data_IF_033891364626
#
_entry.id   IF_033891364626
#
_cell.length_a   1.000
_cell.length_b   1.000
_cell.length_c   1.000
_cell.angle_alpha   90.00
_cell.angle_beta   90.00
_cell.angle_gamma   90.00
#
_symmetry.space_group_name_H-M   'P 1'
#
loop_
_entity.id
_entity.type
_entity.pdbx_description
1 polymer ?
#
# COMPACT_ATOMS: atom_id res chain seq x y z
N UNK A 1 -3.46 19.54 23.74
CA UNK A 1 -1.95 18.82 23.34
C UNK A 1 -2.32 18.64 22.04
N UNK A 2 -1.67 19.45 21.01
CA UNK A 2 -1.04 19.30 19.86
C UNK A 2 -0.36 17.93 19.66
N UNK A 3 -1.31 16.69 19.25
CA UNK A 3 -0.17 15.53 19.41
C UNK A 3 0.98 15.77 18.14
N UNK A 4 1.70 14.97 18.12
CA UNK A 4 2.75 15.26 17.31
C UNK A 4 2.18 14.54 16.36
N UNK A 5 1.98 15.26 14.58
CA UNK A 5 1.78 14.75 13.82
C UNK A 5 2.01 13.62 13.18
N UNK A 6 1.74 12.40 13.33
CA UNK A 6 1.81 11.06 13.10
C UNK A 6 2.41 10.87 11.23
N UNK A 7 3.70 10.27 11.33
CA UNK A 7 4.26 10.12 10.15
C UNK A 7 4.37 8.98 9.80
N UNK A 8 3.95 8.55 9.33
CA UNK A 8 4.24 7.03 8.51
C UNK A 8 5.93 6.66 7.99
N UNK A 9 6.23 5.67 8.28
CA UNK A 9 7.24 4.88 7.60
C UNK A 9 6.97 4.73 6.67
N UNK A 10 7.68 5.49 5.43
CA UNK A 10 8.12 4.83 4.34
C UNK A 10 9.00 3.86 3.79
N UNK A 11 9.88 3.68 4.66
CA UNK A 11 11.33 2.86 4.52
C UNK A 11 11.68 2.11 6.03
N UNK A 12 12.12 1.16 5.78
CA UNK A 12 13.06 0.22 6.84
C UNK A 12 11.89 -0.33 7.88
N UNK A 13 10.60 0.28 8.08
CA UNK A 13 9.17 0.00 8.89
C UNK A 13 8.16 -0.52 8.11
N UNK A 14 8.11 -1.79 8.13
CA UNK A 14 6.78 -2.33 7.34
C UNK A 14 5.59 -1.65 8.34
N UNK A 15 4.16 -1.12 8.11
CA UNK A 15 2.90 -1.04 8.97
C UNK A 15 2.72 -2.02 9.50
N UNK A 16 3.12 -3.34 9.20
CA UNK A 16 3.51 -4.50 10.42
C UNK A 16 4.46 -4.07 11.69
N UNK A 17 5.36 -3.74 11.00
CA UNK A 17 6.19 -3.34 12.34
C UNK A 17 5.96 -2.05 12.77
N UNK A 18 5.14 -1.44 12.69
CA UNK A 18 4.25 -0.31 13.42
C UNK A 18 3.13 -0.73 14.19
N UNK A 19 2.10 -1.52 13.79
CA UNK A 19 1.54 -2.56 14.11
C UNK A 19 1.72 -2.60 15.48
N UNK A 20 2.71 -4.07 15.32
CA UNK A 20 3.70 -4.66 16.00
C UNK A 20 4.07 -3.56 17.16
N UNK A 21 4.25 -2.62 17.00
CA UNK A 21 4.85 -1.82 18.18
C UNK A 21 3.98 -1.17 19.27
N UNK A 22 2.64 -0.98 18.61
CA UNK A 22 1.27 -0.84 19.45
C UNK A 22 0.80 -1.80 19.98
N UNK A 23 0.22 -2.87 19.05
CA UNK A 23 -0.65 -4.00 19.32
C UNK A 23 -0.21 -5.01 20.17
N UNK A 24 1.10 -5.08 19.75
CA UNK A 24 1.65 -6.62 19.61
C UNK A 24 1.84 -7.15 18.87
N UNK A 25 1.77 -9.01 18.68
CA UNK A 25 1.84 -9.96 17.40
C UNK A 25 0.58 -9.63 16.73
N UNK A 26 1.24 -9.04 15.35
CA UNK A 26 0.73 -8.85 14.14
C UNK A 26 0.27 -10.19 12.72
N UNK A 27 -0.45 -11.10 12.79
CA UNK A 27 -0.78 -11.96 11.67
C UNK A 27 -1.75 -11.32 11.15
N UNK A 28 -1.21 -12.05 9.44
CA UNK A 28 -2.72 -11.77 8.03
C UNK A 28 -3.38 -12.90 8.32
N UNK A 29 -5.04 -12.51 8.06
CA UNK A 29 -5.81 -13.66 7.68
C UNK A 29 -5.95 -12.87 6.70
N UNK A 30 -5.79 -13.67 5.32
CA UNK A 30 -6.33 -13.67 4.13
C UNK A 30 -7.43 -14.23 3.83
N UNK A 31 -8.25 -13.39 2.84
CA UNK A 31 -10.13 -13.90 2.57
C UNK A 31 -9.77 -14.31 1.41
N UNK A 32 -8.99 -13.63 0.10
CA UNK A 32 -8.73 -13.68 -1.08
C UNK A 32 -7.88 -13.55 -1.32
N UNK A 33 -7.54 -14.37 -2.20
CA UNK A 33 -5.64 -14.08 -2.87
C UNK A 33 -5.81 -14.76 -4.44
N UNK A 34 -6.20 -13.41 -5.57
CA UNK A 34 -6.18 -14.65 -6.98
C UNK A 34 -4.90 -15.17 -7.57
N UNK A 35 -4.86 -16.58 -8.22
CA UNK A 35 -3.64 -16.86 -8.51
C UNK A 35 -3.97 -15.93 -10.17
N UNK A 36 -2.61 -15.10 -10.38
CA UNK A 36 -2.46 -13.69 -11.26
C UNK A 36 -1.93 -14.48 -12.67
N UNK A 37 -1.14 -15.92 -12.76
CA UNK A 37 -1.37 -16.77 -13.58
C UNK A 37 -3.11 -17.56 -14.01
N UNK A 38 -3.52 -17.61 -13.83
CA UNK A 38 -5.05 -18.06 -14.12
C UNK A 38 -5.81 -17.12 -14.28
N UNK A 39 -5.87 -15.44 -14.22
CA UNK A 39 -6.40 -14.18 -14.53
C UNK A 39 -5.72 -13.55 -15.84
N UNK A 40 -6.83 -13.34 -16.84
CA UNK A 40 -6.79 -13.00 -18.00
C UNK A 40 -7.26 -11.57 -18.35
N UNK A 41 -7.92 -11.16 -17.76
CA UNK A 41 -9.05 -10.03 -18.27
C UNK A 41 -9.41 -9.21 -17.15
N UNK A 42 -9.42 -9.25 -15.50
CA UNK A 42 -9.39 -8.88 -14.74
C UNK A 42 -8.36 -8.60 -13.62
N UNK A 43 -8.01 -7.75 -13.24
CA UNK A 43 -6.52 -7.74 -12.03
C UNK A 43 -7.05 -8.90 -11.44
N UNK A 44 -5.68 -9.55 -10.66
CA UNK A 44 -6.03 -10.28 -9.44
C UNK A 44 -5.94 -9.49 -8.31
N UNK A 45 -6.69 -9.99 -6.79
CA UNK A 45 -6.88 -9.18 -6.00
C UNK A 45 -6.00 -9.89 -5.17
N UNK A 46 -5.97 -9.52 -3.80
CA UNK A 46 -5.73 -10.05 -2.50
C UNK A 46 -6.43 -9.13 -1.46
N UNK A 47 -7.16 -9.88 -0.51
CA UNK A 47 -7.67 -8.86 0.24
C UNK A 47 -7.45 -10.05 1.70
N UNK A 48 -6.83 -8.80 2.41
CA UNK A 48 -6.23 -9.32 4.06
C UNK A 48 -7.11 -8.50 5.28
N UNK A 49 -7.10 -8.83 6.64
CA UNK A 49 -6.93 -8.48 7.55
C UNK A 49 -5.59 -8.49 8.43
N UNK A 50 -5.30 -7.84 9.22
CA UNK A 50 -3.85 -7.29 9.40
C UNK A 50 -4.17 -7.48 11.04
N UNK A 51 -4.45 -8.56 11.62
CA UNK A 51 -4.81 -8.89 12.79
C UNK A 51 -4.31 -9.09 14.28
N UNK A 52 -4.80 -8.19 15.51
CA UNK A 52 -3.49 -8.82 16.70
C UNK A 52 -3.74 -10.21 17.30
N UNK A 53 -3.22 -10.49 18.21
CA UNK A 53 -3.77 -11.17 18.77
C UNK A 53 -5.07 -11.68 19.48
N UNK A 54 -5.80 -10.52 19.69
CA UNK A 54 -7.01 -10.96 20.02
C UNK A 54 -7.91 -11.24 18.76
N UNK A 55 -7.80 -10.98 17.37
CA UNK A 55 -8.18 -11.39 16.19
C UNK A 55 -8.83 -10.26 16.05
N UNK A 56 -8.65 -8.63 16.30
CA UNK A 56 -8.89 -7.14 16.31
C UNK A 56 -8.73 -6.56 14.80
N UNK A 57 -9.34 -6.61 13.54
CA UNK A 57 -8.26 -5.58 12.61
C UNK A 57 -8.09 -4.51 13.11
N UNK A 58 -6.94 -4.54 12.84
CA UNK A 58 -6.22 -3.05 13.41
C UNK A 58 -5.34 -2.41 11.82
N UNK A 59 -5.92 -3.39 10.66
CA UNK A 59 -5.95 -2.63 9.44
C UNK A 59 -6.57 -4.16 8.35
N UNK A 60 -7.28 -3.32 7.43
CA UNK A 60 -8.11 -4.19 5.70
C UNK A 60 -7.05 -3.68 5.27
N UNK A 61 -6.66 -5.10 4.38
CA UNK A 61 -6.30 -4.55 3.22
C UNK A 61 -6.38 -5.07 1.74
N UNK A 62 -6.64 -4.00 0.87
CA UNK A 62 -6.87 -4.84 -0.56
C UNK A 62 -6.09 -4.45 -1.73
N UNK A 63 -5.28 -5.42 -2.08
CA UNK A 63 -4.44 -5.23 -3.21
C UNK A 63 -4.74 -5.67 -4.65
N UNK A 64 -4.07 -4.71 -5.19
CA UNK A 64 -4.37 -5.32 -6.65
C UNK A 64 -2.72 -5.68 -7.34
N UNK A 65 -2.94 -6.46 -7.70
CA UNK A 65 -2.13 -7.20 -8.36
C UNK A 65 -1.34 -6.96 -9.37
N UNK A 66 -0.53 -6.74 -9.35
CA UNK A 66 0.44 -5.73 -10.74
C UNK A 66 1.92 -6.28 -11.34
N UNK A 67 2.56 -7.19 -10.64
CA UNK A 67 3.96 -7.43 -11.17
C UNK A 67 3.63 -8.83 -12.58
N UNK A 68 4.93 -8.41 -12.76
CA UNK A 68 4.71 -9.81 -13.99
C UNK A 68 4.78 -10.74 -13.74
N UNK A 69 3.11 -11.38 -14.35
CA UNK A 69 2.94 -13.02 -13.58
C UNK A 69 4.01 -13.67 -14.39
N UNK A 70 4.57 -13.41 -16.00
CA UNK A 70 5.88 -14.80 -16.09
C UNK A 70 6.95 -14.66 -15.00
N UNK A 71 6.82 -13.50 -14.33
CA UNK A 71 8.63 -14.01 -13.18
C UNK A 71 8.36 -15.05 -12.31
N UNK A 72 9.10 -15.87 -12.46
CA UNK A 72 8.88 -17.16 -11.03
C UNK A 72 9.49 -16.85 -9.88
N UNK A 73 10.31 -15.86 -9.61
CA UNK A 73 10.02 -15.70 -8.41
C UNK A 73 9.69 -15.18 -7.49
N UNK A 74 8.51 -13.42 -8.00
CA UNK A 74 7.73 -12.80 -7.42
C UNK A 74 6.48 -14.12 -7.80
N UNK A 75 6.18 -14.60 -8.70
CA UNK A 75 5.52 -15.54 -8.85
C UNK A 75 5.08 -16.83 -7.00
N UNK A 76 6.29 -17.31 -7.18
CA UNK A 76 6.91 -17.97 -5.95
C UNK A 76 6.68 -17.29 -4.79
N UNK A 77 7.05 -15.87 -4.55
CA UNK A 77 6.95 -15.12 -3.57
C UNK A 77 5.44 -15.11 -3.26
N UNK A 78 4.46 -14.41 -4.64
CA UNK A 78 3.10 -14.40 -4.28
C UNK A 78 2.72 -15.78 -3.81
N UNK A 79 2.86 -16.78 -3.76
CA UNK A 79 2.29 -18.11 -3.45
C UNK A 79 2.59 -18.48 -1.99
N UNK A 80 4.29 -17.83 -1.45
CA UNK A 80 4.01 -18.08 0.16
C UNK A 80 2.97 -16.90 0.73
N UNK A 81 2.98 -15.66 -0.49
CA UNK A 81 1.74 -14.20 0.52
C UNK A 81 0.60 -15.42 0.36
N UNK A 82 -0.09 -16.19 -0.70
CA UNK A 82 -1.04 -16.69 -0.36
C UNK A 82 -1.08 -17.59 0.51
N UNK A 83 -0.40 -17.87 0.88
CA UNK A 83 -0.43 -19.16 1.64
C UNK A 83 -0.18 -18.37 3.66
N UNK A 84 -0.18 -17.21 3.88
CA UNK A 84 -0.96 -16.65 5.00
C UNK A 84 0.66 -15.65 4.89
N UNK A 85 1.25 -15.71 4.33
CA UNK A 85 2.27 -14.55 4.58
C UNK A 85 1.92 -12.87 4.49
N UNK A 86 2.50 -12.44 5.03
CA UNK A 86 2.66 -10.93 5.54
C UNK A 86 3.69 -10.16 3.62
N UNK A 87 2.83 -9.68 3.02
CA UNK A 87 3.55 -9.26 1.71
C UNK A 87 5.03 -8.83 2.12
N UNK A 88 5.20 -7.57 3.00
CA UNK A 88 6.28 -6.75 3.93
C UNK A 88 7.32 -8.15 4.13
N UNK A 89 6.77 -9.31 4.90
CA UNK A 89 7.94 -9.68 5.86
C UNK A 89 8.02 -10.74 4.65
N UNK A 90 7.14 -11.83 3.78
CA UNK A 90 7.66 -12.59 2.89
C UNK A 90 9.09 -11.88 1.66
N UNK A 91 8.65 -10.78 1.42
CA UNK A 91 9.45 -10.05 0.33
C UNK A 91 11.35 -9.76 1.25
N UNK A 92 10.69 -9.33 2.52
CA UNK A 92 11.87 -9.36 3.46
C UNK A 92 13.08 -11.31 3.48
N UNK A 93 12.34 -11.61 3.61
CA UNK A 93 12.62 -13.15 3.57
C UNK A 93 13.80 -13.54 2.59
N UNK A 94 13.26 -12.85 1.55
CA UNK A 94 13.97 -13.45 0.54
C UNK A 94 14.85 -12.44 -0.48
N UNK A 95 15.15 -11.59 0.59
CA UNK A 95 16.26 -10.56 0.51
C UNK A 95 15.72 -9.34 -0.32
N UNK A 96 14.52 -8.93 -0.09
CA UNK A 96 14.30 -7.57 -1.14
C UNK A 96 14.11 -6.39 0.05
N UNK A 97 14.80 -5.22 -0.22
CA UNK A 97 14.45 -4.43 0.20
C UNK A 97 12.62 -3.65 -0.17
N UNK A 98 12.22 -2.81 0.54
CA UNK A 98 10.54 -2.49 0.47
C UNK A 98 10.88 -1.27 0.47
N UNK A 99 10.21 -0.28 -0.45
CA UNK A 99 9.61 1.34 -0.36
C UNK A 99 7.91 1.00 -0.62
N UNK A 100 7.22 2.32 -0.54
CA UNK A 100 5.97 2.25 -0.49
C UNK A 100 6.02 4.09 -1.62
N UNK A 101 5.79 4.02 -2.62
CA UNK A 101 5.05 5.09 -3.44
C UNK A 101 3.53 5.24 -3.04
N UNK A 102 3.60 6.48 -2.13
CA UNK A 102 2.25 6.79 -1.61
C UNK A 102 1.69 7.31 -2.56
N UNK A 103 -0.30 6.99 -3.31
CA UNK A 103 -0.45 7.58 -4.55
C UNK A 103 -1.53 8.48 -4.28
N UNK A 104 -2.41 8.00 -3.02
CA UNK A 104 -3.67 8.41 -3.08
C UNK A 104 -3.96 8.55 -0.89
N UNK A 105 -4.63 9.44 -0.32
CA UNK A 105 -4.75 9.29 0.87
C UNK A 105 -5.99 9.85 1.08
N UNK A 106 -7.52 9.20 1.61
CA UNK A 106 -8.71 9.40 1.89
C UNK A 106 -9.22 9.04 2.82
N UNK A 107 -10.32 9.12 3.11
CA UNK A 107 -11.80 8.82 4.16
C UNK A 107 -12.63 7.78 3.25
N UNK A 108 -13.05 6.91 3.77
CA UNK A 108 -14.01 5.80 3.40
C UNK A 108 -15.06 5.73 4.60
N UNK A 109 -16.38 5.25 3.90
CA UNK A 109 -17.03 4.83 5.06
C UNK A 109 -17.25 3.30 5.47
N UNK A 110 -16.87 3.45 6.69
CA UNK A 110 -16.30 1.81 7.78
C UNK A 110 -18.28 1.56 7.09
N UNK A 111 -18.07 0.26 6.64
CA UNK A 111 -19.71 -0.83 6.45
C UNK A 111 -19.77 -1.22 7.87
N UNK A 112 -20.87 -2.12 8.06
CA UNK A 112 -21.24 -2.85 9.38
C UNK A 112 -20.17 -3.44 9.69
N UNK A 113 -20.06 -5.09 8.63
CA UNK A 113 -18.94 -5.88 8.87
C UNK A 113 -17.29 -5.44 9.49
N UNK A 114 -17.14 -3.88 8.69
CA UNK A 114 -15.50 -3.56 8.40
C UNK A 114 -15.82 -2.94 10.01
N UNK A 115 -16.89 -2.43 10.68
CA UNK A 115 -17.05 -1.57 11.95
C UNK A 115 -16.87 -2.78 13.09
N UNK A 116 -17.87 -4.03 12.82
CA UNK A 116 -17.30 -5.02 13.54
C UNK A 116 -16.00 -5.82 13.54
N UNK A 117 -15.04 -5.94 12.42
CA UNK A 117 -13.72 -6.60 12.23
C UNK A 117 -12.53 -5.57 13.10
N UNK A 118 -13.28 -4.31 13.10
CA UNK A 118 -12.41 -3.49 14.01
C UNK A 118 -12.29 -3.25 15.60
N UNK A 119 -13.55 -3.31 15.44
CA UNK A 119 -14.18 -3.42 16.93
C UNK A 119 -14.42 -1.42 17.30
N UNK A 120 -14.72 -0.83 15.98
CA UNK A 120 -14.74 0.99 16.55
C UNK A 120 -16.66 1.09 16.50
N UNK A 121 -16.73 1.97 16.93
CA UNK A 121 -18.15 2.14 16.45
C UNK A 121 -17.86 3.62 15.44
N UNK A 122 -16.24 3.98 15.37
CA UNK A 122 -16.83 5.28 14.08
C UNK A 122 -17.43 4.97 12.88
N UNK A 123 -17.82 5.79 11.92
CA UNK A 123 -18.42 5.87 10.99
C UNK A 123 -17.47 5.77 9.59
N UNK A 124 -16.15 6.50 9.64
CA UNK A 124 -15.31 6.77 8.66
C UNK A 124 -13.91 6.11 9.13
N UNK A 125 -13.00 5.67 8.11
CA UNK A 125 -11.87 5.16 8.56
C UNK A 125 -10.82 5.79 7.35
N UNK A 126 -9.69 6.27 7.66
CA UNK A 126 -8.57 7.03 6.83
C UNK A 126 -8.08 5.61 5.85
N UNK A 127 -8.26 5.98 4.77
CA UNK A 127 -7.40 4.97 3.50
C UNK A 127 -5.85 5.45 3.11
N UNK A 128 -5.15 4.90 2.91
CA UNK A 128 -4.21 4.73 2.20
C UNK A 128 -3.67 4.06 1.18
N UNK A 129 -3.64 4.55 -0.35
CA UNK A 129 -2.92 3.88 -1.13
C UNK A 129 -1.30 4.14 -1.72
N UNK A 130 -1.10 3.15 -1.70
CA UNK A 130 0.72 3.37 -2.47
C UNK A 130 0.49 2.03 -3.41
N UNK A 131 1.82 2.25 -4.53
CA UNK A 131 2.55 1.21 -4.76
C UNK A 131 3.52 0.46 -4.04
N UNK A 132 3.36 -0.86 -4.17
CA UNK A 132 4.13 -1.54 -3.38
C UNK A 132 5.65 -1.99 -4.10
N UNK A 133 6.63 -1.13 -3.97
CA UNK A 133 8.49 -1.02 -4.28
C UNK A 133 9.03 -2.42 -3.39
N UNK A 134 9.75 -3.42 -4.74
CA UNK A 134 10.13 -4.31 -3.77
C UNK A 134 11.58 -3.97 -4.94
N UNK A 135 12.90 -4.07 -4.06
CA UNK A 135 14.42 -4.30 -4.84
C UNK A 135 14.96 -4.98 -4.29
N UNK A 136 15.94 -5.92 -5.13
CA UNK A 136 16.99 -6.52 -4.59
C UNK A 136 18.42 -5.90 -4.60
N UNK A 137 19.43 -6.56 -4.27
CA UNK A 137 21.34 -6.17 -5.01
C UNK A 137 20.93 -6.69 -6.43
N UNK A 138 20.23 -7.31 -7.10
CA UNK A 138 20.21 -7.79 -8.44
C UNK A 138 19.36 -7.73 -9.47
N UNK A 139 18.39 -6.72 -8.81
CA UNK A 139 17.26 -6.41 -9.56
C UNK A 139 16.70 -5.07 -9.65
N UNK A 140 16.44 -4.52 -11.12
CA UNK A 140 15.81 -2.90 -10.55
C UNK A 140 14.41 -3.26 -10.20
N UNK A 141 13.99 -2.15 -9.06
CA UNK A 141 12.74 -1.74 -8.63
C UNK A 141 11.68 -2.51 -9.24
N UNK A 142 10.93 -2.67 -8.67
CA UNK A 142 9.66 -3.87 -9.27
C UNK A 142 8.02 -3.48 -8.50
N UNK A 143 7.40 -3.27 -9.00
CA UNK A 143 5.76 -2.87 -8.57
C UNK A 143 5.24 -3.87 -8.16
N UNK A 144 5.14 -4.72 -7.13
CA UNK A 144 4.23 -5.97 -6.58
C UNK A 144 2.85 -5.69 -7.14
N UNK A 145 2.37 -5.04 -6.91
CA UNK A 145 0.64 -4.46 -6.56
C UNK A 145 0.59 -2.96 -5.86
N UNK A 146 -0.63 -2.46 -6.10
CA UNK A 146 -1.11 -1.36 -5.73
C UNK A 146 -2.14 -1.67 -4.30
N UNK A 147 -1.30 -0.81 -3.17
CA UNK A 147 -2.41 -1.60 -2.10
C UNK A 147 -3.17 -0.07 -1.62
N UNK A 148 -4.06 -0.88 -1.42
CA UNK A 148 -4.79 0.13 -0.75
C UNK A 148 -4.74 -0.65 1.02
N UNK A 149 -4.51 0.64 2.00
CA UNK A 149 -4.82 -0.03 3.90
C UNK A 149 -5.68 0.73 4.23
N UNK A 150 -6.53 0.47 5.02
CA UNK A 150 -7.55 1.17 5.82
C UNK A 150 -7.10 1.06 6.69
N UNK A 151 -6.86 1.95 7.71
CA UNK A 151 -6.72 1.69 9.24
C UNK A 151 -7.63 1.94 9.92
N UNK A 152 -7.72 0.67 10.84
CA UNK A 152 -8.86 1.01 11.96
C UNK A 152 -8.99 2.61 12.90
N UNK A 153 -10.39 3.07 13.19
CA UNK A 153 -9.65 4.31 13.49
C UNK A 153 -9.39 4.94 14.79
N UNK A 154 -9.59 3.65 15.60
CA UNK A 154 -8.05 3.75 16.70
C UNK A 154 -6.71 3.62 16.75
N UNK A 155 -6.34 3.36 15.95
CA UNK A 155 -5.01 2.93 15.63
C UNK A 155 -4.67 4.77 14.64
N UNK A 156 -5.51 4.83 13.78
CA UNK A 156 -5.06 5.99 13.22
C UNK A 156 -6.82 6.79 12.74
N UNK A 157 -7.08 8.00 13.29
CA UNK A 157 -8.39 8.39 12.84
C UNK A 157 -8.90 8.91 11.71
N UNK A 158 -9.94 9.19 11.19
CA UNK A 158 -10.31 9.28 9.71
C UNK A 158 -10.08 10.80 9.54
N UNK A 159 -8.62 11.40 9.86
CA UNK A 159 -8.25 12.48 9.66
C UNK A 159 -6.77 12.65 8.44
N UNK A 160 -7.19 13.29 7.67
CA UNK A 160 -6.03 13.60 6.65
C UNK A 160 -5.24 14.95 6.81
N UNK A 161 -4.40 14.89 7.24
CA UNK A 161 -3.31 15.84 7.29
C UNK A 161 -2.05 16.71 6.31
N UNK A 162 -1.53 17.81 6.53
CA UNK A 162 -0.49 18.06 5.83
C UNK A 162 0.64 17.14 5.03
N UNK A 163 1.10 16.08 6.23
CA UNK A 163 1.58 14.95 6.19
C UNK A 163 1.60 14.18 5.12
N UNK A 164 0.42 13.83 5.34
CA UNK A 164 -0.33 12.62 4.48
C UNK A 164 -0.33 13.19 3.23
N UNK A 165 -0.44 14.29 2.61
CA UNK A 165 -0.37 14.95 1.67
C UNK A 165 0.48 15.48 0.51
N UNK A 166 1.68 15.49 1.60
CA UNK A 166 3.19 15.96 1.33
C UNK A 166 3.71 14.56 0.91
N UNK A 167 3.25 13.18 0.84
CA UNK A 167 3.51 11.75 0.75
C UNK A 167 3.43 11.72 -0.73
N UNK A 168 2.26 12.42 -1.11
CA UNK A 168 1.27 11.83 -2.27
C UNK A 168 3.05 12.36 -3.86
N UNK A 169 2.58 11.04 -3.90
CA UNK A 169 3.29 10.76 -5.73
C UNK A 169 2.88 10.55 -6.67
N UNK A 170 3.35 11.33 -7.96
CA UNK A 170 2.73 10.17 -9.26
C UNK A 170 2.39 8.93 -9.39
N UNK A 171 1.98 8.43 -9.49
CA UNK A 171 1.71 6.58 -10.21
C UNK A 171 3.04 6.56 -11.26
N UNK A 172 3.49 5.35 -11.00
CA UNK A 172 4.73 4.66 -11.75
C UNK A 172 4.92 5.19 -13.30
N UNK A 173 3.97 4.81 -13.85
CA UNK A 173 3.92 4.33 -15.29
C UNK A 173 3.81 5.94 -15.70
N UNK A 174 2.92 6.79 -14.98
CA UNK A 174 2.93 8.26 -15.42
C UNK A 174 4.34 8.95 -15.30
N UNK A 175 4.73 9.00 -14.47
CA UNK A 175 5.98 9.16 -13.77
C UNK A 175 7.18 8.47 -15.15
N UNK A 176 7.19 7.59 -15.74
CA UNK A 176 7.95 6.94 -16.83
C UNK A 176 7.67 7.96 -18.14
N UNK A 177 6.41 8.11 -17.83
CA UNK A 177 6.15 9.17 -19.35
C UNK A 177 7.11 10.54 -19.48
N UNK A 178 6.33 10.88 -18.40
CA UNK A 178 7.67 12.08 -17.84
C UNK A 178 9.37 12.10 -17.48
N UNK A 179 9.32 10.77 -18.48
CA UNK A 179 11.25 10.54 -18.22
C UNK A 179 11.99 10.23 -16.28
N UNK A 180 10.64 10.10 -15.78
CA UNK A 180 11.11 9.53 -14.58
C UNK A 180 10.93 8.10 -14.45
N UNK A 181 12.36 7.04 -14.22
CA UNK A 181 12.32 5.76 -14.15
C UNK A 181 11.48 5.16 -12.20
N UNK A 182 11.42 4.27 -12.42
CA UNK A 182 11.04 3.35 -11.31
C UNK A 182 12.80 3.81 -10.23
N UNK A 183 13.47 3.45 -11.21
CA UNK A 183 15.39 3.87 -10.27
C UNK A 183 15.24 4.69 -9.42
N UNK A 184 14.89 5.73 -10.57
CA UNK A 184 14.32 7.82 -9.87
C UNK A 184 13.59 7.78 -8.56
N UNK A 185 12.46 7.33 -8.88
CA UNK A 185 11.32 7.13 -8.29
C UNK A 185 11.47 6.31 -6.65
N UNK A 186 12.38 5.19 -6.68
CA UNK A 186 12.61 4.37 -5.64
C UNK A 186 14.14 4.85 -4.68
N UNK A 187 14.92 5.70 -5.75
CA UNK A 187 15.95 6.67 -4.61
C UNK A 187 15.15 7.81 -4.28
N UNK A 188 14.43 8.46 -4.94
CA UNK A 188 13.63 9.62 -4.38
C UNK A 188 12.93 8.69 -3.14
N UNK A 189 12.27 8.17 -2.64
CA UNK A 189 11.40 7.64 -1.44
C UNK A 189 12.33 7.20 -0.93
N UNK A 190 13.81 7.02 -0.74
CA UNK A 190 14.57 7.18 0.49
C UNK A 190 14.74 8.70 0.87
N UNK A 191 13.88 8.88 2.36
CA UNK A 191 13.86 9.52 2.84
C UNK A 191 15.88 10.08 3.25
N UNK A 192 16.56 9.02 3.55
CA UNK A 192 17.75 9.53 3.85
C UNK A 192 18.55 9.46 2.39
N UNK A 193 18.51 10.22 1.39
CA UNK A 193 18.59 10.52 0.47
C UNK A 193 17.87 11.77 -0.08
N UNK A 194 16.68 12.25 0.15
CA UNK A 194 16.12 13.41 0.19
C UNK A 194 17.22 14.87 0.34
N UNK A 195 17.17 15.13 -0.73
CA UNK A 195 18.41 16.05 -0.90
C UNK A 195 19.70 15.95 -2.01
N UNK A 196 19.62 14.61 -2.37
CA UNK A 196 20.68 14.39 -3.46
C UNK A 196 19.90 13.80 -4.51
N UNK A 197 18.96 13.24 -4.47
CA UNK A 197 18.41 12.82 -5.83
C UNK A 197 17.38 14.49 -6.29
N UNK A 198 18.19 14.90 -7.12
CA UNK A 198 17.90 15.66 -8.31
C UNK A 198 16.86 15.44 -9.14
N UNK A 199 15.70 15.53 -8.43
CA UNK A 199 14.11 15.68 -9.60
C UNK A 199 14.17 16.48 -9.70
N UNK A 200 13.53 16.93 -11.36
CA UNK A 200 12.53 18.33 -12.15
C UNK A 200 11.71 18.32 -10.98
N UNK A 201 11.27 18.99 -10.70
CA UNK A 201 10.07 19.57 -9.85
C UNK A 201 8.70 19.83 -10.75
N UNK A 202 9.12 20.54 -11.97
CA UNK A 202 8.17 20.56 -12.82
C UNK A 202 7.83 19.22 -13.16
N UNK A 203 8.64 17.95 -13.61
CA UNK A 203 8.01 16.78 -13.92
C UNK A 203 7.73 15.79 -13.46
N UNK A 204 8.05 16.52 -11.87
CA UNK A 204 7.30 15.55 -10.88
C UNK A 204 5.72 15.94 -10.72
N UNK A 205 5.50 17.09 -10.95
CA UNK A 205 4.40 17.85 -10.62
C UNK A 205 3.35 17.24 -11.72
N UNK A 206 3.95 17.87 -13.14
CA UNK A 206 2.89 16.80 -14.00
C UNK A 206 3.06 15.91 -13.83
N UNK A 207 3.76 14.66 -13.64
CA UNK A 207 3.38 13.78 -13.65
C UNK A 207 2.16 13.36 -12.17
N UNK A 208 2.06 14.31 -11.71
CA UNK A 208 1.24 14.40 -10.44
C UNK A 208 -0.24 14.77 -10.91
N UNK A 209 -0.29 15.42 -11.75
CA UNK A 209 -1.60 16.32 -12.40
C UNK A 209 -2.32 15.54 -13.37
N UNK A 210 -1.10 14.69 -14.17
CA UNK A 210 -1.59 13.24 -15.32
C UNK A 210 -2.07 12.37 -14.37
N UNK A 211 -1.83 11.84 -13.01
CA UNK A 211 -2.00 10.27 -12.34
C UNK A 211 -3.16 10.64 -11.89
N UNK A 212 -3.83 12.31 -11.74
CA UNK A 212 -4.96 12.36 -10.76
C UNK A 212 -6.38 11.50 -11.59
N UNK A 213 -6.42 10.98 -12.67
CA UNK A 213 -7.35 10.78 -13.48
C UNK A 213 -7.02 9.30 -13.51
N UNK A 214 -6.05 8.48 -12.85
CA UNK A 214 -5.95 6.72 -12.62
C UNK A 214 -6.15 6.57 -10.93
N UNK A 215 -5.66 7.95 -10.16
CA UNK A 215 -5.64 7.71 -8.76
C UNK A 215 -7.79 7.87 -8.83
N UNK A 216 -8.68 8.59 -9.46
CA UNK A 216 -9.79 8.66 -9.12
C UNK A 216 -10.61 7.46 -9.72
N UNK A 217 -9.78 6.68 -10.61
CA UNK A 217 -10.14 5.50 -11.48
C UNK A 217 -9.80 4.18 -10.29
N UNK A 218 -9.15 4.45 -9.32
CA UNK A 218 -8.66 3.27 -8.66
C UNK A 218 -9.53 3.42 -7.57
N UNK A 219 -9.78 4.79 -6.85
CA UNK A 219 -10.78 4.76 -5.77
C UNK A 219 -11.79 4.48 -5.53
N UNK A 220 -12.28 5.30 -6.92
CA UNK A 220 -13.78 4.54 -7.33
C UNK A 220 -13.74 2.82 -7.39
N UNK A 221 -12.81 2.04 -8.10
CA UNK A 221 -12.85 0.66 -8.16
C UNK A 221 -12.78 -0.29 -6.37
N UNK A 222 -12.03 0.70 -5.91
CA UNK A 222 -12.29 0.52 -4.33
C UNK A 222 -13.33 0.40 -3.84
N UNK A 223 -13.59 1.86 -3.78
CA UNK A 223 -14.99 2.17 -3.35
C UNK A 223 -16.33 0.88 -3.66
N UNK A 224 -16.09 0.69 -4.98
CA UNK A 224 -17.09 -0.43 -5.93
C UNK A 224 -16.99 -1.51 -5.02
N UNK A 225 -15.91 -1.93 -5.07
CA UNK A 225 -15.53 -3.32 -4.79
C UNK A 225 -15.93 -3.71 -2.65
N UNK A 226 -15.71 -2.40 -2.08
CA UNK A 226 -16.23 -2.28 -1.33
C UNK A 226 -17.89 -2.24 -0.27
N UNK A 227 -18.75 -1.45 -1.25
CA UNK A 227 -19.85 -1.51 -1.69
C UNK A 227 -20.53 -2.97 -2.16
N UNK A 228 -20.12 -3.88 -2.79
CA UNK A 228 -20.23 -5.24 -3.28
C UNK A 228 -20.17 -6.38 -2.11
N UNK A 229 -19.15 -5.76 -0.98
CA UNK A 229 -18.89 -6.81 0.15
C UNK A 229 -20.01 -6.63 1.38
N UNK A 230 -21.11 -5.92 0.92
CA UNK A 230 -22.44 -5.82 1.85
C UNK A 230 -23.17 -6.23 1.93
#
# INVERSE_FOLDING_TARGET
>A
MMGKLEHFPTKDRLHTDVLEEKYGEIHAKVLRHDDVRSKHQEPAIREAHLQDKENISRTYALTFLTYDKSDDLLYQIDSEIRDGGSIGKTFRKHGFLIRKNVIDVFTLPLTDKLRDEFHVTGEHAKARVSEFYAKNEKTSPIVYGQVMELYSPDFRGPIINEVDIKQIHPITHVAEKYGISKDVLWDYLDESKQGKTILDEEKLNQAKEESLDEVFKLRKQIQDYLEQRN
#
